data_IF_279402453805
#
_entry.id   IF_279402453805
#
_cell.length_a   1.000
_cell.length_b   1.000
_cell.length_c   1.000
_cell.angle_alpha   90.00
_cell.angle_beta   90.00
_cell.angle_gamma   90.00
#
_symmetry.space_group_name_H-M   'P 1'
#
loop_
_entity.id
_entity.type
_entity.pdbx_description
1 polymer ?
#
# COMPACT_ATOMS: atom_id res chain seq x y z
N UNK A 1 7.51 -6.03 18.03
CA UNK A 1 7.52 -4.62 17.24
C UNK A 1 6.42 -4.07 17.44
N UNK A 2 5.95 -2.64 17.86
CA UNK A 2 4.93 -1.42 17.64
C UNK A 2 4.14 -1.63 16.15
N UNK A 3 3.19 -1.57 15.85
CA UNK A 3 2.65 -1.40 14.25
C UNK A 3 1.41 0.03 14.44
N UNK A 4 0.23 -0.74 15.02
CA UNK A 4 -1.05 0.29 15.10
C UNK A 4 -0.90 1.07 16.85
N UNK A 5 0.00 0.15 17.15
CA UNK A 5 -0.35 0.38 18.95
C UNK A 5 -0.43 1.94 19.19
N UNK A 6 0.76 2.59 18.99
CA UNK A 6 0.70 3.93 19.14
C UNK A 6 -0.25 4.62 18.71
N UNK A 7 -0.87 4.67 17.41
CA UNK A 7 -2.30 5.17 16.97
C UNK A 7 -3.56 4.67 17.61
N UNK A 8 -3.48 3.96 17.71
CA UNK A 8 -4.85 3.18 18.76
C UNK A 8 -5.00 3.67 20.21
N UNK A 9 -3.65 3.45 20.72
CA UNK A 9 -3.51 3.69 21.86
C UNK A 9 -3.87 5.51 22.33
N UNK A 10 -3.75 6.25 21.72
CA UNK A 10 -4.16 7.58 21.36
C UNK A 10 -5.51 7.85 20.97
N UNK A 11 -6.10 6.96 20.39
CA UNK A 11 -7.15 6.62 20.17
C UNK A 11 -8.37 6.91 21.53
N UNK A 12 -7.72 5.65 21.99
CA UNK A 12 -7.96 5.43 23.22
C UNK A 12 -8.08 6.99 24.04
N UNK A 13 -6.93 7.26 24.18
CA UNK A 13 -6.36 8.11 25.37
C UNK A 13 -7.20 9.26 24.95
N UNK A 14 -8.45 9.25 23.84
CA UNK A 14 -9.32 10.63 23.33
C UNK A 14 -11.00 10.13 23.74
N UNK A 15 -11.10 8.96 24.18
CA UNK A 15 -12.16 8.41 24.58
C UNK A 15 -12.76 7.18 23.52
N UNK A 16 -11.91 6.39 22.74
CA UNK A 16 -12.59 5.26 21.88
C UNK A 16 -12.38 4.53 22.88
N UNK A 17 -12.78 3.55 22.36
CA UNK A 17 -12.90 2.03 23.21
C UNK A 17 -12.76 1.12 21.98
N UNK A 18 -11.18 0.09 22.52
CA UNK A 18 -10.77 -1.10 21.44
C UNK A 18 -11.98 -1.94 21.34
N UNK A 19 -12.20 -3.09 20.58
CA UNK A 19 -13.67 -3.40 19.84
C UNK A 19 -15.20 -3.06 20.09
N UNK A 20 -15.07 -1.71 20.10
CA UNK A 20 -16.21 -1.27 20.23
C UNK A 20 -16.10 -0.13 19.04
N UNK A 21 -16.27 0.97 19.50
CA UNK A 21 -15.82 2.32 18.33
C UNK A 21 -14.44 2.61 17.47
N UNK A 22 -13.19 1.41 17.83
CA UNK A 22 -12.43 1.53 17.02
C UNK A 22 -11.88 -0.11 16.86
N UNK A 23 -11.93 -0.66 15.37
CA UNK A 23 -11.92 -2.01 15.70
C UNK A 23 -11.05 -2.25 14.62
N UNK A 24 -10.29 -3.45 14.54
CA UNK A 24 -9.10 -4.25 13.41
C UNK A 24 -10.02 -4.62 12.66
N UNK A 25 -9.65 -4.27 11.46
CA UNK A 25 -9.87 -5.07 9.72
C UNK A 25 -8.67 -6.13 9.13
N UNK A 26 -8.04 -7.18 10.21
CA UNK A 26 -7.26 -8.15 10.07
C UNK A 26 -7.71 -8.31 8.61
N UNK A 27 -6.28 -9.29 7.50
CA UNK A 27 -6.95 -9.96 6.67
C UNK A 27 -5.35 -10.79 6.30
N UNK A 28 -5.73 -11.61 5.33
CA UNK A 28 -4.55 -12.83 4.76
C UNK A 28 -3.96 -11.75 3.97
N UNK A 29 -2.71 -11.22 4.31
CA UNK A 29 -1.78 -9.90 3.54
C UNK A 29 -0.96 -10.52 2.56
N UNK A 30 -0.93 -11.86 2.74
CA UNK A 30 -0.31 -13.10 1.54
C UNK A 30 -0.63 -13.10 0.40
N UNK A 31 -2.39 -12.60 0.37
CA UNK A 31 -3.04 -12.76 -0.68
C UNK A 31 -3.21 -11.59 -1.37
N UNK A 32 -3.71 -11.70 -2.53
CA UNK A 32 -4.24 -10.32 -3.41
C UNK A 32 -5.84 -9.69 -2.81
N UNK A 33 -6.62 -8.95 -3.19
CA UNK A 33 -8.16 -8.92 -2.84
C UNK A 33 -9.19 -10.21 -3.84
N UNK A 34 -8.73 -10.54 -4.67
CA UNK A 34 -9.18 -11.57 -5.36
C UNK A 34 -9.47 -12.88 -4.84
N UNK A 35 -8.69 -12.68 -3.78
CA UNK A 35 -8.62 -14.62 -2.75
C UNK A 35 -8.96 -13.92 -1.38
N UNK A 36 -9.55 -12.59 -0.75
CA UNK A 36 -10.41 -12.26 0.33
C UNK A 36 -11.71 -11.93 0.01
N UNK A 37 -12.38 -12.71 -0.57
CA UNK A 37 -13.76 -12.27 -0.48
C UNK A 37 -14.83 -12.11 0.49
N UNK A 38 -14.47 -13.38 1.48
CA UNK A 38 -14.64 -13.19 2.77
C UNK A 38 -14.80 -11.77 3.60
N UNK A 39 -13.40 -11.75 3.98
CA UNK A 39 -13.23 -10.32 4.81
C UNK A 39 -13.72 -9.24 4.43
N UNK A 40 -13.80 -9.05 2.71
CA UNK A 40 -14.77 -7.64 2.11
C UNK A 40 -16.30 -8.01 2.90
N UNK A 41 -17.12 -9.30 2.68
CA UNK A 41 -18.52 -9.68 3.40
C UNK A 41 -18.30 -9.19 5.03
N UNK A 42 -17.31 -9.10 5.59
CA UNK A 42 -17.38 -9.21 6.78
C UNK A 42 -16.66 -7.87 7.56
N UNK A 43 -16.05 -7.42 6.55
CA UNK A 43 -15.43 -5.99 6.54
C UNK A 43 -17.08 -5.08 6.61
N UNK A 44 -17.36 -5.24 5.47
CA UNK A 44 -19.11 -4.52 4.87
C UNK A 44 -20.08 -4.48 6.43
N UNK A 45 -20.10 -5.84 6.54
CA UNK A 45 -21.17 -6.20 7.67
C UNK A 45 -20.45 -5.44 9.00
N UNK A 46 -19.42 -5.25 9.48
CA UNK A 46 -18.19 -4.82 10.64
C UNK A 46 -18.95 -3.17 10.49
N UNK A 47 -18.81 -2.39 9.49
CA UNK A 47 -18.89 -0.85 9.02
C UNK A 47 -20.59 -0.61 9.43
N UNK A 48 -21.61 -1.34 8.96
CA UNK A 48 -22.58 -1.43 8.82
C UNK A 48 -23.14 -1.08 10.38
N UNK A 49 -22.64 -2.40 11.30
CA UNK A 49 -23.07 -2.69 12.61
C UNK A 49 -22.42 -1.46 13.35
N UNK A 50 -21.59 -0.83 13.27
CA UNK A 50 -20.45 0.11 13.69
C UNK A 50 -21.85 1.21 13.48
N UNK A 51 -21.80 1.84 11.99
CA UNK A 51 -23.49 2.53 11.96
C UNK A 51 -24.31 2.60 12.75
N UNK A 52 -24.97 1.62 12.85
CA UNK A 52 -26.24 1.03 13.46
C UNK A 52 -25.93 1.70 15.34
N UNK A 53 -24.77 1.01 15.63
CA UNK A 53 -24.60 0.92 16.95
C UNK A 53 -24.34 2.51 17.60
N UNK A 54 -23.46 3.01 16.36
CA UNK A 54 -22.72 4.54 16.89
C UNK A 54 -23.73 5.66 16.45
N UNK A 55 -24.44 5.76 15.48
CA UNK A 55 -25.26 6.61 15.43
C UNK A 55 -24.54 7.17 14.26
N UNK A 56 -23.45 6.68 13.75
CA UNK A 56 -22.77 7.89 12.61
C UNK A 56 -21.33 7.09 11.56
N UNK A 57 -21.39 7.84 10.57
CA UNK A 57 -20.83 7.04 9.31
C UNK A 57 -19.19 6.91 9.98
N UNK A 58 -18.97 5.71 9.59
CA UNK A 58 -17.04 5.30 9.65
C UNK A 58 -16.07 6.13 9.69
N UNK A 59 -15.19 6.34 9.77
CA UNK A 59 -13.95 6.65 9.05
C UNK A 59 -12.80 5.53 9.11
N UNK A 60 -12.59 5.53 7.61
CA UNK A 60 -11.75 4.19 7.30
C UNK A 60 -10.10 4.75 7.46
N UNK A 61 -9.27 4.15 8.24
CA UNK A 61 -7.75 4.33 8.26
C UNK A 61 -6.77 3.33 7.76
N UNK A 62 -6.26 3.74 6.60
CA UNK A 62 -5.55 1.93 6.53
C UNK A 62 -4.26 2.58 5.86
N UNK A 63 -3.45 1.55 5.92
CA UNK A 63 -1.83 2.34 5.98
C UNK A 63 -1.12 1.10 5.10
N UNK A 64 -0.52 1.78 3.71
CA UNK A 64 0.14 1.09 3.13
C UNK A 64 -0.32 0.42 2.30
N UNK A 65 -0.68 -1.23 1.68
CA UNK A 65 -1.12 -2.05 0.68
C UNK A 65 -2.83 -2.43 1.76
N UNK A 66 -2.47 -1.75 2.87
CA UNK A 66 -4.34 -1.61 3.17
C UNK A 66 -5.09 -0.74 2.34
N UNK A 67 -4.20 0.44 2.43
CA UNK A 67 -5.10 1.47 0.79
C UNK A 67 -5.70 0.86 -0.07
N UNK A 68 -4.53 -0.27 -1.26
CA UNK A 68 -5.22 -0.77 -2.55
C UNK A 68 -6.13 -1.91 -1.68
N UNK A 69 -6.74 -2.49 -0.62
CA UNK A 69 -7.34 -3.04 -0.36
C UNK A 69 -8.72 -2.00 -0.14
N UNK A 70 -8.59 -1.27 0.44
CA UNK A 70 -9.79 -0.35 0.61
C UNK A 70 -10.22 0.49 -0.03
N UNK A 71 -9.39 0.56 -1.37
CA UNK A 71 -10.04 1.22 -2.77
C UNK A 71 -10.37 0.01 -3.40
N UNK A 72 -10.11 -1.01 -3.76
CA UNK A 72 -10.72 -2.26 -3.98
C UNK A 72 -11.81 -2.53 -3.43
N UNK A 73 -12.30 -2.68 -2.42
CA UNK A 73 -14.02 -2.53 -1.52
C UNK A 73 -14.81 -1.11 -2.24
N UNK A 74 -13.88 -0.26 -1.78
CA UNK A 74 -15.26 0.91 -2.37
C UNK A 74 -15.31 0.66 -3.42
N UNK A 75 -14.17 0.64 -4.60
CA UNK A 75 -14.69 0.77 -5.89
C UNK A 75 -15.97 -0.37 -6.26
N UNK A 76 -15.99 -0.87 -5.65
CA UNK A 76 -17.45 -2.50 -5.34
C UNK A 76 -18.52 -2.35 -4.59
N UNK A 77 -18.81 -1.32 -4.01
CA UNK A 77 -19.68 -0.52 -3.30
C UNK A 77 -20.86 0.54 -3.86
N UNK A 78 -21.94 0.35 -4.01
CA UNK A 78 -22.87 1.35 -4.38
C UNK A 78 -22.19 2.55 -4.01
N UNK A 79 -22.23 3.93 -4.38
CA UNK A 79 -22.20 5.24 -3.98
C UNK A 79 -23.06 5.57 -3.03
N UNK A 80 -24.37 5.08 -3.16
CA UNK A 80 -25.53 5.56 -1.76
C UNK A 80 -25.14 4.91 -0.63
N UNK A 81 -24.69 3.63 -0.48
CA UNK A 81 -23.51 2.94 0.38
C UNK A 81 -22.92 3.38 0.91
N UNK A 82 -21.90 4.22 -0.13
CA UNK A 82 -20.41 4.73 0.87
C UNK A 82 -20.73 6.16 1.66
N UNK A 83 -21.99 6.73 0.84
CA UNK A 83 -22.79 8.26 0.97
C UNK A 83 -22.96 8.26 2.14
N UNK A 84 -23.96 6.96 2.58
CA UNK A 84 -24.38 6.61 4.20
C UNK A 84 -23.39 5.95 5.05
N UNK A 85 -22.36 5.38 4.88
CA UNK A 85 -21.36 4.46 5.68
C UNK A 85 -20.48 5.22 6.06
N UNK A 86 -19.95 5.96 4.73
CA UNK A 86 -18.52 6.07 5.00
C UNK A 86 -18.46 7.68 5.30
N UNK A 87 -17.63 8.09 6.23
CA UNK A 87 -17.29 9.76 6.95
C UNK A 87 -16.06 10.09 5.96
N UNK A 88 -15.38 10.03 6.61
CA UNK A 88 -13.82 9.87 5.59
C UNK A 88 -12.98 8.41 5.51
N UNK A 89 -11.98 8.67 4.62
CA UNK A 89 -10.87 7.94 4.28
C UNK A 89 -9.23 8.54 4.16
N UNK A 90 -9.12 8.10 6.18
CA UNK A 90 -7.51 7.85 5.89
C UNK A 90 -6.90 7.36 4.95
N UNK A 91 -5.83 7.95 4.18
CA UNK A 91 -4.90 7.08 3.35
C UNK A 91 -3.52 7.50 3.81
N UNK A 92 -2.61 6.31 4.85
CA UNK A 92 -1.59 6.61 5.07
C UNK A 92 -0.61 5.75 4.39
N UNK A 93 0.38 6.42 3.62
CA UNK A 93 1.84 5.87 2.61
C UNK A 93 1.39 5.16 1.80
N UNK A 94 0.16 5.47 0.86
CA UNK A 94 -0.36 4.19 0.14
C UNK A 94 0.26 3.88 -1.21
N UNK A 95 0.48 2.75 -1.60
CA UNK A 95 2.00 2.32 -2.67
C UNK A 95 0.91 2.44 -3.70
N UNK A 96 -0.04 3.12 -4.59
CA UNK A 96 -1.02 3.67 -5.61
C UNK A 96 -0.85 2.67 -6.84
N UNK A 97 0.97 3.11 -7.25
CA UNK A 97 1.16 2.90 -8.35
C UNK A 97 2.22 1.37 -8.47
N UNK A 98 2.17 1.04 -7.38
CA UNK A 98 3.06 0.02 -6.80
C UNK A 98 4.51 0.19 -6.51
N UNK A 99 5.24 -0.33 -5.98
CA UNK A 99 6.33 0.01 -5.31
C UNK A 99 7.75 -0.80 -6.24
N UNK A 100 8.86 0.03 -6.34
CA UNK A 100 9.98 -0.30 -7.02
C UNK A 100 10.74 -1.60 -6.43
N UNK A 101 10.84 -1.60 -5.06
CA UNK A 101 11.55 -2.43 -4.00
C UNK A 101 11.24 -3.91 -4.52
N UNK A 102 9.96 -3.96 -5.02
CA UNK A 102 8.95 -5.50 -5.25
C UNK A 102 10.31 -6.72 -6.00
N UNK A 103 10.62 -5.36 -7.08
CA UNK A 103 11.59 -6.42 -8.39
C UNK A 103 13.11 -7.08 -6.89
N UNK A 104 13.37 -6.10 -6.47
CA UNK A 104 14.53 -6.31 -5.27
C UNK A 104 14.11 -7.66 -4.29
N UNK A 105 13.07 -7.67 -4.06
CA UNK A 105 12.46 -8.97 -3.13
C UNK A 105 11.84 -9.67 -3.91
N UNK A 106 11.41 -9.95 -5.02
CA UNK A 106 11.22 -11.02 -6.10
C UNK A 106 12.82 -11.51 -6.28
N UNK A 107 13.72 -10.58 -6.91
CA UNK A 107 14.83 -11.14 -7.43
C UNK A 107 15.86 -11.66 -6.28
N UNK A 108 16.35 -11.17 -5.58
CA UNK A 108 17.42 -11.67 -4.07
C UNK A 108 16.68 -12.19 -3.04
N UNK A 109 15.49 -11.16 -2.65
CA UNK A 109 14.93 -11.16 -1.25
C UNK A 109 15.35 -10.86 -0.59
N UNK A 110 14.71 -10.03 -0.03
CA UNK A 110 15.09 -8.75 1.69
C UNK A 110 14.66 -8.91 3.12
N UNK A 111 15.92 -9.27 3.52
CA UNK A 111 15.70 -9.13 4.97
C UNK A 111 15.48 -8.33 5.89
N UNK A 112 15.09 -6.60 5.35
CA UNK A 112 15.15 -5.92 5.63
C UNK A 112 16.33 -5.63 6.76
N UNK A 113 17.58 -5.81 6.83
CA UNK A 113 18.37 -5.72 7.24
C UNK A 113 18.65 -6.53 8.45
N UNK A 114 18.37 -7.52 8.67
CA UNK A 114 18.40 -8.27 9.50
C UNK A 114 19.32 -9.58 9.49
N UNK A 115 20.43 -9.07 10.25
CA UNK A 115 21.45 -10.58 9.72
C UNK A 115 21.58 -11.57 9.91
N UNK A 116 20.55 -11.74 11.03
CA UNK A 116 20.44 -13.50 11.12
C UNK A 116 19.43 -14.28 9.81
N UNK A 117 18.79 -13.28 9.22
CA UNK A 117 17.84 -14.02 8.36
C UNK A 117 18.69 -13.58 6.66
N UNK A 118 18.96 -14.62 6.16
CA UNK A 118 19.38 -15.01 4.95
C UNK A 118 18.25 -14.53 3.74
N UNK A 119 18.65 -13.76 2.70
CA UNK A 119 17.77 -12.92 1.61
C UNK A 119 17.45 -14.17 0.89
N UNK A 120 18.24 -14.60 0.74
CA UNK A 120 17.56 -16.25 -0.26
C UNK A 120 16.77 -16.96 0.30
N UNK A 121 17.21 -17.19 2.10
CA UNK A 121 15.82 -18.03 2.60
C UNK A 121 14.72 -17.63 2.47
N UNK A 122 14.64 -15.76 2.57
CA UNK A 122 13.47 -15.57 2.68
C UNK A 122 12.59 -15.29 1.44
N UNK A 123 13.53 -15.11 0.33
CA UNK A 123 12.68 -14.74 -0.29
C UNK A 123 11.98 -16.13 -1.39
N UNK A 124 12.04 -17.09 -0.78
CA UNK A 124 11.21 -18.06 -1.04
C UNK A 124 9.15 -17.89 -0.35
N UNK A 125 9.32 -17.48 0.85
CA UNK A 125 8.45 -17.08 1.83
C UNK A 125 7.73 -15.54 0.61
N UNK A 126 8.68 -14.55 0.49
CA UNK A 126 8.26 -13.38 -0.11
C UNK A 126 7.86 -13.54 -1.79
N UNK A 127 8.29 -14.41 -2.69
CA UNK A 127 7.60 -15.11 -3.78
C UNK A 127 6.50 -15.82 -3.40
N UNK A 128 6.31 -16.29 -2.27
CA UNK A 128 4.94 -17.00 -2.27
C UNK A 128 3.29 -16.44 -1.77
N UNK A 129 3.83 -14.97 -1.64
CA UNK A 129 3.21 -13.76 -1.56
C UNK A 129 2.46 -13.48 -2.54
N UNK A 130 1.15 -13.47 -2.74
CA UNK A 130 0.73 -12.95 -4.70
C UNK A 130 0.48 -11.21 -4.11
N UNK A 131 0.62 -11.22 -2.93
CA UNK A 131 0.56 -9.89 -3.11
C UNK A 131 2.20 -8.77 -3.30
N UNK A 132 3.07 -9.78 -3.31
CA UNK A 132 4.29 -9.16 -3.51
C UNK A 132 4.08 -9.06 -5.20
N UNK A 133 3.77 -9.89 -5.97
CA UNK A 133 3.77 -9.52 -7.30
C UNK A 133 2.43 -8.43 -7.63
N UNK A 134 1.41 -8.44 -6.36
CA UNK A 134 0.35 -7.48 -6.99
C UNK A 134 0.84 -5.66 -6.80
N UNK A 135 2.06 -5.79 -6.14
CA UNK A 135 2.38 -4.56 -5.47
C UNK A 135 4.00 -4.19 -6.62
N UNK A 136 4.17 -4.67 -7.64
CA UNK A 136 5.16 -4.27 -8.80
C UNK A 136 4.60 -3.28 -9.53
N UNK A 137 5.27 -2.10 -9.85
CA UNK A 137 5.42 -0.77 -10.32
C UNK A 137 4.10 -0.96 -11.75
N UNK A 138 3.16 -0.01 -12.16
CA UNK A 138 2.00 -0.18 -12.61
C UNK A 138 2.32 1.26 -13.61
N UNK A 139 2.17 1.00 -14.93
CA UNK A 139 2.46 1.66 -15.90
C UNK A 139 1.68 3.18 -15.93
N UNK A 140 0.56 3.44 -15.65
CA UNK A 140 -0.44 4.63 -15.29
C UNK A 140 0.46 5.60 -13.85
N UNK A 141 1.73 5.03 -13.71
CA UNK A 141 2.49 5.75 -12.29
C UNK A 141 3.67 5.70 -13.19
N UNK A 142 4.39 5.01 -13.75
CA UNK A 142 5.87 4.95 -14.28
C UNK A 142 6.42 4.65 -15.58
N UNK A 143 6.87 5.44 -16.10
CA UNK A 143 7.25 5.52 -17.56
C UNK A 143 7.55 4.07 -17.82
N UNK A 144 6.66 3.89 -19.25
CA UNK A 144 7.21 2.68 -19.82
C UNK A 144 8.41 2.17 -20.19
N UNK A 145 9.33 2.58 -20.46
CA UNK A 145 10.86 2.86 -20.94
C UNK A 145 11.94 3.19 -19.20
N UNK A 146 11.34 2.93 -18.13
CA UNK A 146 12.16 2.89 -17.18
C UNK A 146 12.38 1.68 -16.77
N UNK A 147 13.94 1.53 -16.52
CA UNK A 147 14.90 0.41 -16.02
C UNK A 147 14.52 0.80 -14.56
N UNK A 148 13.86 -1.02 -14.25
CA UNK A 148 14.07 -0.51 -12.85
C UNK A 148 15.36 -2.31 -12.37
N UNK A 149 15.70 -2.85 -12.81
CA UNK A 149 16.45 -3.69 -12.74
C UNK A 149 17.46 -3.74 -13.97
N UNK A 150 18.80 -3.31 -13.93
CA UNK A 150 19.54 -3.43 -14.64
C UNK A 150 21.15 -4.65 -14.52
N UNK A 151 21.60 -5.13 -15.21
CA UNK A 151 22.48 -6.75 -15.37
C UNK A 151 23.51 -6.35 -16.69
N UNK A 152 24.66 -7.06 -16.70
CA UNK A 152 25.32 -6.84 -17.46
C UNK A 152 24.87 -7.38 -19.11
N UNK A 153 23.83 -8.08 -19.12
CA UNK A 153 23.65 -8.62 -20.36
C UNK A 153 21.75 -8.38 -20.32
N UNK A 154 21.40 -7.86 -19.83
CA UNK A 154 19.83 -7.41 -19.68
C UNK A 154 19.26 -6.42 -18.69
N UNK A 155 18.53 -5.79 -19.24
CA UNK A 155 17.69 -4.34 -18.63
C UNK A 155 16.44 -4.67 -18.07
N UNK A 156 15.51 -4.61 -17.46
CA UNK A 156 14.04 -4.80 -17.04
C UNK A 156 13.23 -3.65 -16.93
N UNK A 157 12.57 -3.12 -17.62
CA UNK A 157 11.16 -2.60 -17.50
C UNK A 157 10.18 -2.86 -17.33
N UNK A 158 8.58 -2.11 -16.82
CA UNK A 158 7.90 -2.78 -16.46
C UNK A 158 6.96 -3.74 -17.71
N UNK A 159 7.52 -3.53 -19.03
CA UNK A 159 7.07 -4.29 -20.23
C UNK A 159 8.15 -5.69 -19.93
N UNK A 160 8.65 -5.83 -19.12
CA UNK A 160 9.93 -7.15 -19.47
C UNK A 160 9.77 -7.96 -18.28
N UNK A 161 8.23 -7.44 -17.22
CA UNK A 161 7.75 -8.55 -16.53
C UNK A 161 8.09 -9.94 -16.72
N UNK A 162 7.73 -10.77 -18.11
CA UNK A 162 7.29 -12.04 -18.22
C UNK A 162 8.93 -12.65 -18.40
N UNK A 163 9.65 -11.74 -18.87
CA UNK A 163 10.92 -11.86 -19.14
C UNK A 163 12.01 -12.08 -17.85
N UNK A 164 11.67 -11.07 -17.29
CA UNK A 164 12.46 -10.97 -15.65
C UNK A 164 12.20 -12.52 -14.69
N UNK A 165 10.62 -12.66 -14.15
CA UNK A 165 10.33 -13.89 -13.70
C UNK A 165 10.80 -15.00 -14.30
N UNK A 166 10.76 -15.50 -15.52
CA UNK A 166 11.44 -16.46 -16.13
C UNK A 166 13.17 -16.52 -15.45
N UNK A 167 13.79 -15.45 -15.94
CA UNK A 167 15.09 -14.85 -15.64
C UNK A 167 15.29 -15.18 -14.47
N UNK A 168 14.31 -15.01 -13.25
CA UNK A 168 14.91 -15.19 -11.82
C UNK A 168 14.36 -16.79 -11.51
N UNK A 169 13.95 -17.74 -12.04
CA UNK A 169 13.36 -19.23 -12.44
C UNK A 169 11.92 -18.92 -11.20
N UNK A 170 10.80 -18.15 -11.54
CA UNK A 170 10.03 -18.36 -11.09
C UNK A 170 8.77 -17.32 -12.00
N UNK A 171 8.27 -18.56 -12.71
CA UNK A 171 7.42 -18.25 -13.66
C UNK A 171 5.86 -18.24 -13.27
N UNK A 172 5.66 -19.23 -11.93
CA UNK A 172 4.51 -18.53 -11.30
C UNK A 172 4.15 -17.29 -10.92
N UNK A 173 5.23 -16.31 -10.58
CA UNK A 173 5.05 -14.92 -10.02
C UNK A 173 4.40 -14.06 -11.33
N UNK A 174 4.91 -14.67 -12.38
CA UNK A 174 3.85 -14.20 -13.78
C UNK A 174 2.71 -14.21 -13.83
N UNK A 175 2.20 -15.60 -13.22
CA UNK A 175 0.55 -15.86 -13.07
C UNK A 175 -0.35 -15.05 -12.05
N UNK A 176 0.83 -14.91 -11.00
CA UNK A 176 0.51 -14.20 -10.14
C UNK A 176 -0.19 -12.72 -10.70
N UNK A 177 0.98 -12.16 -10.97
CA UNK A 177 0.62 -10.81 -11.52
C UNK A 177 -0.27 -10.59 -12.71
N UNK A 178 -0.56 -11.80 -13.58
CA UNK A 178 -1.71 -11.74 -14.83
C UNK A 178 -3.43 -11.80 -14.01
N UNK A 179 -3.16 -12.22 -12.66
CA UNK A 179 -4.51 -12.59 -11.42
C UNK A 179 -4.68 -11.54 -10.78
N UNK A 180 -3.70 -10.40 -10.72
CA UNK A 180 -3.91 -9.49 -10.33
C UNK A 180 -3.53 -7.91 -10.66
N UNK A 181 -3.49 -7.87 -11.81
CA UNK A 181 -2.64 -6.35 -12.46
C UNK A 181 -4.63 -5.86 -12.61
N UNK A 182 -4.95 -6.63 -12.68
CA UNK A 182 -6.41 -5.66 -13.34
C UNK A 182 -7.30 -5.06 -11.83
N UNK A 183 -6.96 -5.94 -11.26
CA UNK A 183 -7.93 -5.83 -9.80
C UNK A 183 -8.63 -4.02 -9.20
N UNK A 184 -7.34 -3.07 -9.49
CA UNK A 184 -7.55 -1.77 -9.61
C UNK A 184 -6.64 -1.02 -10.19
N UNK A 185 -6.43 -1.68 -11.68
CA UNK A 185 -5.46 -0.71 -12.17
C UNK A 185 -6.46 0.63 -12.88
N UNK A 186 -7.88 0.07 -13.01
CA UNK A 186 -8.43 1.52 -13.56
C UNK A 186 -8.11 2.98 -12.57
N UNK A 187 -7.54 2.49 -11.85
CA UNK A 187 -7.19 3.90 -10.70
C UNK A 187 -8.54 5.03 -9.91
N UNK A 188 -9.93 3.76 -10.51
CA UNK A 188 -11.79 4.73 -10.03
C UNK A 188 -11.11 5.55 -8.65
N UNK A 189 -11.83 6.91 -8.56
CA UNK A 189 -12.06 7.21 -7.41
C UNK A 189 -12.75 6.42 -5.90
N UNK A 190 -12.43 6.80 -4.88
CA UNK A 190 -12.92 6.27 -3.85
C UNK A 190 -14.02 6.25 -3.87
N UNK A 191 -14.85 7.63 -4.11
CA UNK A 191 -15.96 8.21 -4.22
C UNK A 191 -16.14 8.65 -3.10
N UNK A 192 -15.67 8.84 -1.81
CA UNK A 192 -15.50 9.26 -0.54
C UNK A 192 -14.40 10.47 -0.34
N UNK A 193 -14.60 11.08 0.66
CA UNK A 193 -13.89 12.23 1.03
C UNK A 193 -12.66 11.60 1.38
N UNK A 194 -11.45 11.60 1.19
CA UNK A 194 -10.34 11.19 1.12
C UNK A 194 -9.18 12.24 1.52
N UNK A 195 -8.24 11.64 2.48
CA UNK A 195 -7.09 12.58 3.36
C UNK A 195 -5.78 11.64 2.67
N UNK A 196 -4.96 11.92 1.89
CA UNK A 196 -3.71 11.20 1.29
C UNK A 196 -2.61 12.04 2.26
N UNK A 197 -2.34 10.50 3.20
CA UNK A 197 -0.65 11.20 3.65
C UNK A 197 0.24 10.15 3.24
N UNK A 198 1.34 11.02 2.87
CA UNK A 198 2.52 10.14 2.67
C UNK A 198 3.74 10.56 2.71
N UNK A 199 5.04 10.04 2.89
CA UNK A 199 6.16 10.71 3.57
C UNK A 199 6.81 10.99 2.04
N UNK A 200 8.00 12.41 2.37
CA UNK A 200 8.82 12.56 1.41
C UNK A 200 10.44 13.13 2.16
N UNK A 201 11.47 12.88 1.30
CA UNK A 201 12.64 13.44 1.91
C UNK A 201 13.26 11.63 2.76
N UNK A 202 12.68 10.97 2.42
CA UNK A 202 13.60 9.53 3.05
C UNK A 202 13.91 8.64 1.64
N UNK A 203 15.55 8.53 2.07
CA UNK A 203 15.62 7.58 0.34
C UNK A 203 14.94 6.28 0.07
N UNK A 204 14.61 6.08 -0.57
CA UNK A 204 13.29 5.19 -1.67
C UNK A 204 13.90 4.36 -2.53
N UNK A 205 13.70 3.18 -2.17
CA UNK A 205 14.94 2.15 -3.61
C UNK A 205 14.10 2.52 -4.56
N UNK A 206 14.59 3.10 -5.37
CA UNK A 206 14.24 2.97 -7.18
C UNK A 206 14.65 1.99 -7.97
N UNK A 207 15.53 1.68 -8.40
CA UNK A 207 16.38 0.94 -9.30
C UNK A 207 17.28 0.01 -8.79
N UNK A 208 17.52 -1.03 -9.43
CA UNK A 208 18.77 -1.83 -8.75
C UNK A 208 19.85 -2.32 -9.86
N UNK A 209 20.87 -2.05 -9.79
CA UNK A 209 21.86 -3.02 -10.58
C UNK A 209 22.90 -4.03 -9.93
N UNK A 210 22.71 -5.38 -10.38
CA UNK A 210 23.07 -6.45 -10.75
C UNK A 210 24.30 -6.82 -10.84
N UNK A 211 25.31 -6.45 -10.49
CA UNK A 211 26.76 -7.35 -10.88
C UNK A 211 26.70 -9.02 -11.51
N UNK A 212 25.96 -9.33 -10.57
CA UNK A 212 25.60 -11.00 -10.65
C UNK A 212 24.09 -11.56 -10.36
N UNK A 213 23.35 -11.87 -11.22
CA UNK A 213 21.58 -11.76 -11.00
C UNK A 213 20.89 -13.60 -11.01
N UNK A 214 20.43 -13.45 -10.28
CA UNK A 214 19.12 -12.93 -9.61
C UNK A 214 20.17 -13.17 -7.55
N UNK A 215 20.90 -14.25 -7.49
CA UNK A 215 21.37 -14.59 -6.31
C UNK A 215 22.02 -13.71 -5.21
N UNK A 216 22.77 -12.32 -5.86
CA UNK A 216 23.82 -11.49 -5.30
C UNK A 216 22.40 -9.80 -5.10
N UNK A 217 23.28 -9.66 -3.90
CA UNK A 217 22.77 -8.15 -3.52
C UNK A 217 22.86 -7.14 -5.10
N UNK A 218 21.78 -6.51 -5.15
CA UNK A 218 22.18 -5.11 -5.78
C UNK A 218 22.59 -4.10 -5.36
N UNK A 219 23.46 -3.27 -6.44
CA UNK A 219 23.49 -1.91 -5.88
C UNK A 219 22.25 -1.02 -5.85
N UNK A 220 21.67 -0.62 -5.14
CA UNK A 220 20.51 0.26 -4.75
C UNK A 220 20.64 1.69 -5.32
N UNK A 221 19.60 2.12 -6.28
CA UNK A 221 19.71 3.35 -6.53
C UNK A 221 18.93 4.24 -6.00
N UNK A 222 18.20 5.26 -4.97
CA UNK A 222 17.43 5.65 -4.29
C UNK A 222 16.39 7.17 -5.02
N UNK A 223 15.37 7.28 -4.76
CA UNK A 223 14.37 8.47 -5.33
C UNK A 223 13.90 8.75 -3.86
N UNK A 224 13.07 10.04 -4.07
CA UNK A 224 12.13 10.50 -3.04
C UNK A 224 11.22 9.47 -2.72
N UNK A 225 10.77 9.64 -1.34
CA UNK A 225 9.41 8.96 -1.14
C UNK A 225 9.74 8.52 0.15
N UNK A 226 8.58 7.29 0.96
CA UNK A 226 8.60 7.14 2.48
C UNK A 226 9.74 6.28 3.10
N UNK A 227 10.74 5.64 2.20
CA UNK A 227 11.57 4.39 2.06
C UNK A 227 11.20 3.17 1.84
N UNK A 228 9.81 3.38 1.90
CA UNK A 228 8.91 1.93 0.74
C UNK A 228 9.02 2.35 -0.39
N UNK A 229 8.10 3.64 -0.27
CA UNK A 229 6.94 3.89 -1.62
C UNK A 229 7.36 5.01 -1.76
N UNK A 230 7.60 5.03 -3.65
CA UNK A 230 8.17 5.88 -4.36
C UNK A 230 6.92 7.05 -4.24
N UNK A 231 7.83 8.15 -3.91
CA UNK A 231 6.50 9.64 -4.27
C UNK A 231 5.95 9.29 -5.20
N UNK A 232 6.01 9.00 -6.19
CA UNK A 232 5.09 9.22 -7.76
C UNK A 232 4.23 8.20 -7.29
N UNK A 233 4.43 7.44 -6.67
CA UNK A 233 3.02 6.19 -6.39
C UNK A 233 2.50 6.74 -5.61
N UNK A 234 2.76 7.02 -4.32
CA UNK A 234 2.07 7.97 -3.37
C UNK A 234 1.08 9.22 -3.88
N UNK A 235 1.76 10.05 -4.86
CA UNK A 235 0.94 10.82 -5.39
C UNK A 235 0.03 10.78 -5.84
N UNK A 236 -0.78 9.45 -6.46
CA UNK A 236 -2.01 9.43 -7.42
C UNK A 236 -3.10 9.65 -7.34
N UNK A 237 -3.01 9.76 -5.98
CA UNK A 237 -4.60 10.10 -5.21
C UNK A 237 -4.99 11.62 -5.89
N UNK A 238 -3.63 12.21 -5.78
CA UNK A 238 -3.76 13.91 -6.42
C UNK A 238 -4.80 13.88 -7.79
N UNK A 239 -4.78 12.92 -8.83
CA UNK A 239 -5.15 12.66 -9.79
C UNK A 239 -6.74 12.85 -9.75
N UNK A 240 -7.21 12.17 -8.69
CA UNK A 240 -8.53 12.30 -8.49
C UNK A 240 -9.53 13.47 -8.00
N UNK A 241 -8.72 14.32 -7.79
CA UNK A 241 -8.92 15.52 -7.46
C UNK A 241 -10.74 16.10 -8.02
N UNK A 242 -10.47 16.00 -9.33
CA UNK A 242 -11.19 16.62 -10.36
C UNK A 242 -12.03 15.32 -10.92
N UNK A 243 -11.93 14.03 -10.41
CA UNK A 243 -12.38 12.58 -10.64
C UNK A 243 -13.82 12.47 -9.57
N UNK A 244 -13.83 12.59 -8.86
CA UNK A 244 -15.00 12.70 -7.69
C UNK A 244 -15.64 13.92 -7.33
N UNK A 245 -17.13 14.12 -6.67
CA UNK A 245 -17.39 15.41 -5.97
C UNK A 245 -16.79 15.38 -4.37
N UNK A 246 -16.41 14.15 -4.34
CA UNK A 246 -15.98 14.52 -2.28
C UNK A 246 -14.30 14.89 -2.79
N UNK A 247 -14.29 15.73 -1.89
CA UNK A 247 -12.86 16.20 -1.73
C UNK A 247 -11.73 15.12 -1.29
N UNK A 248 -10.75 15.60 -2.46
CA UNK A 248 -8.96 14.53 -2.00
C UNK A 248 -8.45 15.69 -1.50
N UNK A 249 -7.93 15.56 -0.33
CA UNK A 249 -7.01 16.35 0.45
C UNK A 249 -5.67 15.40 0.51
N UNK A 250 -4.55 16.62 0.38
CA UNK A 250 -3.60 16.03 -0.40
C UNK A 250 -2.22 16.33 1.37
N UNK A 251 -1.74 15.93 2.30
CA UNK A 251 -0.98 16.06 3.44
C UNK A 251 0.68 15.72 2.49
N UNK A 252 1.61 16.62 2.83
CA UNK A 252 3.00 15.51 2.25
C UNK A 252 3.48 15.96 4.21
N UNK A 253 3.78 14.40 4.72
CA UNK A 253 5.03 14.15 5.94
C UNK A 253 6.38 14.18 5.61
N UNK A 254 6.99 15.49 5.66
CA UNK A 254 8.52 15.49 5.41
C UNK A 254 9.43 14.95 6.19
N UNK A 255 10.40 14.09 5.91
CA UNK A 255 11.08 13.74 6.66
C UNK A 255 10.60 11.92 7.31
N UNK A 256 9.48 11.49 6.85
CA UNK A 256 8.38 10.58 7.85
C UNK A 256 8.37 9.11 6.95
N UNK A 257 9.33 8.61 7.60
CA UNK A 257 9.56 7.13 7.11
C UNK A 257 8.09 6.25 7.41
N UNK A 258 8.11 4.84 6.33
CA UNK A 258 7.17 4.52 5.97
C UNK A 258 5.96 3.61 7.18
N UNK A 259 7.05 3.42 7.91
CA UNK A 259 6.10 2.73 9.66
C UNK A 259 5.83 3.65 10.50
N UNK A 260 6.95 4.24 10.69
CA UNK A 260 7.13 5.84 11.77
C UNK A 260 6.20 6.41 11.36
N UNK A 261 5.57 6.98 9.87
CA UNK A 261 4.42 7.71 10.33
C UNK A 261 2.93 7.17 11.13
N UNK A 262 2.88 6.16 11.05
CA UNK A 262 1.78 5.06 12.55
C UNK A 262 1.98 5.76 14.20
N UNK A 263 3.31 6.05 14.23
CA UNK A 263 3.39 6.68 15.29
C UNK A 263 4.36 8.24 15.57
N UNK A 264 3.89 9.14 14.31
CA UNK A 264 4.08 10.28 14.38
C UNK A 264 3.69 10.73 14.80
N UNK A 265 3.56 12.06 15.57
CA UNK A 265 2.79 13.54 16.11
C UNK A 265 1.94 13.88 14.77
N UNK A 266 2.80 14.15 13.91
CA UNK A 266 1.86 14.91 12.85
C UNK A 266 0.77 14.48 12.34
N UNK A 267 0.90 13.14 12.27
CA UNK A 267 -0.06 11.93 11.36
C UNK A 267 -1.20 12.16 12.67
N UNK A 268 -0.78 11.03 13.89
CA UNK A 268 -1.80 11.18 15.29
C UNK A 268 -2.66 12.79 15.25
N UNK A 269 -1.51 14.28 15.31
CA UNK A 269 -2.48 15.54 15.33
C UNK A 269 -3.54 15.36 14.07
N UNK A 270 -3.57 15.38 12.87
CA UNK A 270 -3.96 14.86 11.87
C UNK A 270 -4.93 14.23 11.95
N UNK A 271 -5.03 13.06 12.49
CA UNK A 271 -6.25 12.38 12.62
C UNK A 271 -6.83 12.75 13.90
N UNK A 272 -6.66 13.20 14.71
CA UNK A 272 -7.26 14.17 16.07
C UNK A 272 -8.31 14.88 15.37
N UNK A 273 -7.71 15.52 14.87
CA UNK A 273 -8.25 16.95 13.66
C UNK A 273 -9.50 16.72 13.25
N UNK A 274 -9.05 15.58 12.62
CA UNK A 274 -10.25 15.24 11.33
C UNK A 274 -12.07 14.23 12.32
N UNK A 275 -11.13 13.77 13.53
CA UNK A 275 -12.04 12.85 14.03
C UNK A 275 -12.89 13.75 15.02
N UNK A 276 -12.17 14.83 15.48
CA UNK A 276 -12.75 15.97 16.31
C UNK A 276 -13.32 16.84 15.76
N UNK A 277 -13.01 17.11 14.44
CA UNK A 277 -13.43 18.39 13.35
C UNK A 277 -12.92 19.77 14.42
N UNK A 278 -11.72 19.76 14.85
CA UNK A 278 -10.88 20.68 15.17
C UNK A 278 -10.02 21.44 14.26
#
# INVERSE_FOLDING_TARGET
GSYFYMLVQSLVDWGYKRDEDVRGAPYDWRKAPNENEEYFVALRKMIELLYEQYGSPVVLIAHSMGNMYTLYFLNRQPQDWKEKYIKDYVSLGAPWGGVAKTLRVLASGDNNRIPVISSLKIRDQQRSAVSTNWMLPYNYTWPSDKVFVSTPTANYTLRDYWKFYRDINFEDGWLMRQDTEHLVYDMTPPGVRIHCLYGTGVETPDSFHYESFPDKEPKIFYSDGDGTVNLQSALQCRKWVNMQKQEVVMLELSGNEHIEMLSNDTTISYVKKLLFNL
#
